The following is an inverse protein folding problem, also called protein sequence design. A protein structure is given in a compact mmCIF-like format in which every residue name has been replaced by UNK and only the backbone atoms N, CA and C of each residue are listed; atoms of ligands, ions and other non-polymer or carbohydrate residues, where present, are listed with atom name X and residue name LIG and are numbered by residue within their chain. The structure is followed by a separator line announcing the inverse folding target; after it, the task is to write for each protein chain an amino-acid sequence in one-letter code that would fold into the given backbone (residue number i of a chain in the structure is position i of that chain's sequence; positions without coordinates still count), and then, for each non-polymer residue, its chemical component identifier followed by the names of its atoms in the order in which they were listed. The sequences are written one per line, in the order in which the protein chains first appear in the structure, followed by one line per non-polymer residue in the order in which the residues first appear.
data_IF_432426975859
#
_entry.id   IF_432426975859
#
_cell.length_a   1.000
_cell.length_b   1.000
_cell.length_c   1.000
_cell.angle_alpha   90.00
_cell.angle_beta   90.00
_cell.angle_gamma   90.00
#
_symmetry.space_group_name_H-M   'P 1'
#
loop_
_entity.id
_entity.type
_entity.pdbx_description
1 polymer ?
#
# COMPACT_ATOMS: atom_id res chain seq x y z
N UNK A 1 -7.21 38.06 -5.30
CA UNK A 1 -8.08 37.20 -5.95
C UNK A 1 -7.94 37.69 -7.14
N UNK A 2 -8.21 36.43 -8.77
CA UNK A 2 -7.81 36.93 -9.50
C UNK A 2 -6.99 37.09 -10.80
N UNK A 3 -6.32 36.53 -11.86
CA UNK A 3 -4.86 36.37 -13.05
C UNK A 3 -3.77 35.72 -12.53
N UNK A 4 -3.85 34.03 -12.06
CA UNK A 4 -2.97 33.27 -12.98
C UNK A 4 -3.13 32.23 -13.83
N UNK A 5 -4.52 32.93 -15.09
CA UNK A 5 -4.93 31.11 -15.28
C UNK A 5 -4.91 31.78 -16.79
N UNK A 6 -3.66 30.88 -17.55
CA UNK A 6 -4.09 30.68 -18.77
C UNK A 6 -2.25 30.85 -19.43
N UNK A 7 -1.88 29.41 -19.78
CA UNK A 7 -0.82 29.52 -20.68
C UNK A 7 0.10 27.84 -20.44
N UNK A 8 -0.80 26.65 -20.24
CA UNK A 8 -0.13 25.72 -20.40
C UNK A 8 -0.84 24.58 -20.83
N UNK A 9 -1.75 24.88 -22.17
CA UNK A 9 -2.44 23.98 -22.89
C UNK A 9 -2.13 23.94 -24.14
N UNK A 10 -0.84 23.18 -24.57
CA UNK A 10 -0.29 23.04 -25.88
C UNK A 10 0.31 22.01 -25.66
N UNK A 11 0.96 21.09 -25.30
CA UNK A 11 1.73 19.64 -25.10
C UNK A 11 1.41 18.16 -24.64
N UNK A 12 -0.17 18.15 -25.78
CA UNK A 12 -0.98 16.96 -25.42
C UNK A 12 -0.38 16.47 -26.72
N UNK A 13 0.42 15.29 -26.17
CA UNK A 13 1.43 13.97 -26.84
C UNK A 13 0.13 13.21 -27.05
N UNK A 14 -0.30 13.13 -28.44
CA UNK A 14 -1.40 11.85 -28.86
C UNK A 14 -1.18 10.50 -28.47
N UNK A 15 -1.01 9.95 -27.41
CA UNK A 15 -1.45 8.84 -26.81
C UNK A 15 -2.39 7.36 -28.17
N UNK A 16 -1.39 7.71 -29.51
CA UNK A 16 -1.91 6.37 -30.16
C UNK A 16 -0.81 6.19 -30.90
N UNK A 17 -0.92 5.08 -30.77
CA UNK A 17 0.40 4.37 -31.82
C UNK A 17 1.27 4.04 -31.94
N UNK A 18 1.60 2.59 -30.59
CA UNK A 18 2.39 1.60 -31.33
C UNK A 18 1.96 0.16 -30.33
N UNK A 19 0.96 -0.41 -30.20
CA UNK A 19 0.98 -1.43 -29.80
C UNK A 19 1.60 -2.46 -30.85
N UNK A 20 2.94 -2.70 -30.61
CA UNK A 20 3.56 -4.16 -31.47
C UNK A 20 3.15 -4.98 -30.16
N UNK A 21 2.00 -6.37 -31.06
CA UNK A 21 1.63 -7.26 -30.25
C UNK A 21 2.72 -7.97 -29.92
N UNK A 22 3.35 -8.45 -29.15
CA UNK A 22 4.42 -9.41 -28.24
C UNK A 22 3.50 -10.70 -29.21
N UNK A 23 3.80 -11.00 -30.19
CA UNK A 23 3.85 -12.46 -30.69
C UNK A 23 4.87 -13.75 -30.22
N UNK A 24 3.86 -14.74 -30.07
CA UNK A 24 4.68 -15.87 -29.51
C UNK A 24 5.31 -16.33 -27.86
N UNK A 25 3.78 -16.49 -27.15
CA UNK A 25 3.80 -17.95 -26.79
C UNK A 25 2.54 -18.81 -26.50
N UNK A 26 2.89 -19.74 -27.53
CA UNK A 26 1.94 -20.79 -28.03
C UNK A 26 1.49 -21.55 -26.55
N UNK A 27 0.60 -21.50 -26.03
CA UNK A 27 0.32 -22.96 -25.25
C UNK A 27 -1.01 -23.25 -25.81
N UNK A 28 -1.31 -24.27 -26.47
CA UNK A 28 -2.65 -24.62 -26.92
C UNK A 28 -3.72 -25.33 -25.95
N UNK A 29 -4.82 -25.30 -26.75
CA UNK A 29 -6.43 -26.48 -26.56
C UNK A 29 -7.13 -25.48 -25.02
N UNK A 30 -8.24 -24.99 -25.61
CA UNK A 30 -9.29 -23.91 -25.04
C UNK A 30 -10.24 -24.86 -24.53
N UNK A 31 -10.94 -23.79 -23.53
CA UNK A 31 -12.05 -23.87 -23.21
C UNK A 31 -12.76 -23.04 -22.45
N UNK A 32 -13.49 -22.09 -22.98
CA UNK A 32 -14.84 -21.66 -23.08
C UNK A 32 -14.81 -20.04 -22.00
N UNK A 33 -15.13 -19.32 -22.56
CA UNK A 33 -15.35 -17.27 -22.50
C UNK A 33 -16.35 -17.22 -21.18
N UNK A 34 -15.63 -17.67 -20.02
CA UNK A 34 -15.79 -16.51 -18.91
C UNK A 34 -15.28 -16.90 -17.68
N UNK A 35 -14.41 -15.20 -17.47
CA UNK A 35 -13.58 -15.15 -16.18
C UNK A 35 -12.50 -15.88 -16.33
N UNK A 36 -11.42 -14.96 -17.10
CA UNK A 36 -9.90 -15.02 -17.08
C UNK A 36 -9.30 -14.98 -15.16
N UNK A 37 -8.75 -15.88 -14.79
CA UNK A 37 -8.56 -16.19 -13.70
C UNK A 37 -7.32 -14.89 -13.46
N UNK A 38 -7.51 -14.24 -12.15
CA UNK A 38 -6.38 -12.80 -12.00
C UNK A 38 -5.11 -13.81 -11.88
N UNK A 39 -4.60 -13.03 -12.70
CA UNK A 39 -3.60 -13.00 -13.30
C UNK A 39 -2.44 -13.07 -11.90
N UNK A 40 -1.43 -14.03 -11.58
CA UNK A 40 -0.77 -14.35 -10.35
C UNK A 40 0.27 -13.24 -9.99
N UNK A 41 0.89 -12.94 -9.10
CA UNK A 41 1.98 -12.20 -8.94
C UNK A 41 3.15 -12.87 -9.52
N UNK A 42 3.47 -13.61 -9.19
CA UNK A 42 4.34 -14.80 -9.49
C UNK A 42 4.42 -14.43 -11.33
N UNK A 43 3.18 -15.30 -11.69
CA UNK A 43 3.59 -14.55 -13.03
C UNK A 43 3.60 -13.50 -13.72
N UNK A 44 3.27 -11.95 -13.14
CA UNK A 44 3.49 -10.85 -13.07
C UNK A 44 4.72 -10.87 -12.72
N UNK A 45 5.43 -10.87 -11.86
CA UNK A 45 7.50 -10.77 -12.09
C UNK A 45 7.97 -11.43 -12.75
N UNK A 46 7.11 -13.03 -13.40
CA UNK A 46 8.23 -13.71 -14.44
C UNK A 46 7.96 -12.48 -15.60
N UNK A 47 6.79 -11.77 -15.98
CA UNK A 47 6.60 -11.44 -17.64
C UNK A 47 7.22 -9.90 -17.22
N UNK A 48 7.29 -10.08 -16.23
CA UNK A 48 8.33 -8.37 -15.99
C UNK A 48 9.90 -8.13 -16.05
N UNK A 49 10.19 -9.93 -15.70
CA UNK A 49 11.47 -10.23 -15.55
C UNK A 49 12.19 -10.81 -16.82
N UNK A 50 11.26 -11.19 -18.32
CA UNK A 50 11.23 -11.46 -19.45
C UNK A 50 11.57 -10.36 -19.92
N UNK A 51 10.34 -9.34 -19.98
CA UNK A 51 10.53 -8.02 -20.72
C UNK A 51 11.87 -7.04 -20.31
N UNK A 52 12.57 -7.21 -19.04
CA UNK A 52 13.52 -6.84 -18.61
C UNK A 52 14.78 -7.67 -19.53
N UNK A 53 14.63 -9.06 -19.24
CA UNK A 53 15.48 -9.43 -20.42
C UNK A 53 15.80 -8.73 -21.51
N UNK A 54 14.77 -9.08 -22.31
CA UNK A 54 15.06 -8.33 -23.97
C UNK A 54 15.01 -7.16 -24.33
N UNK A 55 14.42 -5.94 -22.89
CA UNK A 55 14.76 -4.97 -23.21
C UNK A 55 16.16 -3.85 -23.59
N UNK A 56 17.48 -4.44 -23.51
CA UNK A 56 18.36 -3.94 -23.65
C UNK A 56 18.31 -4.03 -25.76
N UNK A 57 18.52 -5.42 -25.89
CA UNK A 57 18.28 -5.41 -27.47
C UNK A 57 17.43 -4.30 -28.25
N UNK A 58 15.90 -4.66 -28.13
CA UNK A 58 14.90 -3.91 -28.43
C UNK A 58 15.62 -2.38 -28.38
N UNK A 59 15.62 -1.83 -26.85
CA UNK A 59 16.46 -0.33 -26.87
C UNK A 59 17.29 0.27 -27.56
N UNK A 60 18.23 -1.18 -28.38
CA UNK A 60 19.56 -0.74 -28.84
C UNK A 60 19.05 -0.62 -30.57
N UNK A 61 18.00 -0.48 -30.82
CA UNK A 61 17.25 -0.59 -32.23
C UNK A 61 16.66 0.49 -32.24
N UNK A 62 16.15 0.89 -31.07
CA UNK A 62 14.98 1.84 -30.64
C UNK A 62 15.42 3.58 -31.14
N UNK A 63 14.67 3.92 -32.25
CA UNK A 63 14.61 5.43 -32.09
C UNK A 63 14.18 6.25 -30.75
N UNK A 64 14.12 7.72 -30.48
CA UNK A 64 14.15 8.39 -29.91
C UNK A 64 12.36 8.59 -29.32
N UNK A 65 11.73 8.43 -29.98
CA UNK A 65 9.97 8.30 -29.82
C UNK A 65 10.74 7.08 -29.17
N UNK A 66 10.12 5.85 -29.75
CA UNK A 66 10.12 4.17 -29.03
C UNK A 66 10.65 4.05 -27.83
N UNK A 67 12.23 5.15 -27.50
CA UNK A 67 12.85 4.74 -26.16
C UNK A 67 12.08 5.67 -24.98
N UNK A 68 11.61 6.93 -25.55
CA UNK A 68 10.46 7.92 -24.39
C UNK A 68 9.43 6.94 -24.37
N UNK A 69 8.96 6.62 -25.36
CA UNK A 69 7.40 5.52 -24.90
C UNK A 69 7.91 4.71 -23.62
N UNK A 70 8.65 4.05 -24.26
CA UNK A 70 9.45 2.58 -23.58
C UNK A 70 9.18 3.41 -22.35
N UNK A 71 10.50 4.34 -21.75
CA UNK A 71 10.60 5.20 -20.54
C UNK A 71 9.35 5.80 -19.81
N UNK A 72 7.87 6.10 -20.57
CA UNK A 72 7.10 6.31 -19.92
C UNK A 72 6.19 5.14 -19.47
N UNK A 73 6.36 3.81 -19.71
CA UNK A 73 5.93 2.25 -19.61
C UNK A 73 6.05 2.24 -18.46
N UNK A 74 7.75 2.25 -18.47
CA UNK A 74 8.62 2.01 -16.91
C UNK A 74 8.13 2.66 -16.11
N UNK A 75 7.76 4.21 -16.61
CA UNK A 75 7.52 4.84 -14.84
C UNK A 75 6.05 4.58 -14.75
N UNK A 76 5.12 4.13 -15.56
CA UNK A 76 3.86 3.67 -14.83
C UNK A 76 3.98 2.24 -14.26
N UNK A 77 4.86 1.03 -14.79
CA UNK A 77 5.29 0.17 -14.27
C UNK A 77 5.47 0.70 -12.26
N UNK A 78 6.74 1.45 -12.41
CA UNK A 78 7.06 2.15 -11.08
C UNK A 78 6.25 2.69 -10.46
N UNK A 79 5.22 3.42 -10.98
CA UNK A 79 3.89 3.43 -9.86
C UNK A 79 3.19 2.51 -9.21
N UNK A 80 3.05 1.89 -10.15
CA UNK A 80 2.00 0.36 -9.78
C UNK A 80 2.85 -0.36 -8.92
N UNK A 81 4.20 -0.82 -8.90
CA UNK A 81 4.87 -1.27 -8.16
C UNK A 81 5.24 -0.55 -7.11
N UNK A 82 5.33 0.90 -6.91
CA UNK A 82 4.90 1.64 -5.50
C UNK A 82 3.85 1.49 -5.02
N UNK A 83 2.92 0.80 -5.52
CA UNK A 83 1.82 1.09 -4.52
C UNK A 83 0.92 -0.53 -4.37
N UNK A 84 1.95 -1.14 -4.51
CA UNK A 84 1.62 -2.30 -4.01
C UNK A 84 2.83 -2.70 -3.32
N UNK A 85 3.95 -1.84 -3.03
CA UNK A 85 4.85 -1.90 -1.85
C UNK A 85 4.38 -1.44 -0.79
N UNK A 86 3.45 -0.06 -0.50
CA UNK A 86 2.62 0.77 0.17
C UNK A 86 1.28 -0.11 1.02
N UNK A 87 0.62 -1.35 -0.07
CA UNK A 87 -0.51 -1.98 0.28
C UNK A 87 0.42 -3.02 0.92
N UNK A 88 1.51 -3.93 0.73
CA UNK A 88 2.58 -4.73 1.44
C UNK A 88 2.46 -4.27 2.92
N UNK A 89 2.93 -3.21 2.62
CA UNK A 89 3.82 -2.62 4.20
C UNK A 89 2.72 -2.18 5.21
N UNK A 90 1.25 -2.11 4.87
CA UNK A 90 0.31 -1.93 5.41
C UNK A 90 -0.20 -3.11 5.82
N UNK A 91 -0.35 -3.77 4.98
CA UNK A 91 -1.02 -5.16 5.40
C UNK A 91 -0.15 -6.11 6.42
N UNK A 92 1.12 -6.15 6.33
CA UNK A 92 2.22 -6.78 6.84
C UNK A 92 1.94 -5.95 8.85
N UNK A 93 1.44 -4.39 8.94
CA UNK A 93 1.34 -3.73 10.09
C UNK A 93 0.37 -3.86 10.57
N UNK A 94 -0.83 -4.52 10.04
CA UNK A 94 -2.34 -4.61 10.57
C UNK A 94 -2.30 -5.92 10.88
N UNK A 95 -1.65 -6.75 10.52
CA UNK A 95 -1.95 -8.34 10.16
C UNK A 95 -0.93 -8.52 11.56
N UNK A 96 0.46 -7.84 11.39
CA UNK A 96 1.16 -8.47 12.75
C UNK A 96 0.42 -7.45 14.37
N UNK A 97 -0.21 -6.92 13.91
CA UNK A 97 -1.38 -6.30 15.27
C UNK A 97 -2.04 -6.96 15.82
N UNK A 98 -2.68 -7.39 14.40
CA UNK A 98 -3.79 -8.30 14.97
C UNK A 98 -3.42 -9.62 15.89
N UNK A 99 -2.14 -10.93 15.01
CA UNK A 99 -1.59 -11.44 15.57
C UNK A 99 -0.56 -11.61 16.87
N UNK A 100 -0.23 -10.09 17.35
CA UNK A 100 0.49 -9.60 18.53
C UNK A 100 -0.87 -9.65 19.66
N UNK A 101 -2.37 -8.96 19.18
CA UNK A 101 -3.26 -9.05 20.04
C UNK A 101 -3.61 -10.54 20.18
N UNK A 102 -3.76 -11.19 19.17
CA UNK A 102 -4.51 -12.56 19.29
C UNK A 102 -3.78 -13.57 20.36
N UNK A 103 -2.14 -13.50 20.00
CA UNK A 103 -1.15 -13.97 20.99
C UNK A 103 -1.33 -13.80 22.63
N UNK A 104 -1.34 -12.49 22.43
CA UNK A 104 -1.79 -11.82 24.26
C UNK A 104 -3.28 -12.24 24.63
N UNK A 105 -4.20 -12.51 24.19
CA UNK A 105 -5.57 -12.70 24.70
C UNK A 105 -5.28 -14.31 24.68
N UNK A 106 -4.64 -15.05 24.01
CA UNK A 106 -4.16 -16.63 24.43
C UNK A 106 -3.22 -17.13 25.44
N UNK A 107 -2.53 -15.70 25.87
CA UNK A 107 -1.69 -16.29 26.96
C UNK A 107 -2.70 -15.97 28.04
N UNK A 108 -3.31 -14.85 27.87
CA UNK A 108 -4.01 -14.34 29.30
C UNK A 108 -5.26 -15.63 29.68
N UNK A 109 -6.02 -16.13 28.61
CA UNK A 109 -7.12 -17.50 28.65
C UNK A 109 -6.28 -18.47 29.23
N UNK A 110 -4.52 -18.86 29.19
CA UNK A 110 -3.99 -19.89 29.81
C UNK A 110 -4.12 -19.73 30.86
N UNK A 111 -3.37 -18.52 31.63
CA UNK A 111 -2.99 -18.08 32.91
C UNK A 111 -4.41 -18.00 33.74
N UNK A 112 -5.53 -17.46 32.70
CA UNK A 112 -7.13 -17.56 33.65
C UNK A 112 -7.17 -18.64 34.03
N UNK A 113 -7.24 -19.50 33.38
CA UNK A 113 -7.38 -21.29 34.03
C UNK A 113 -6.71 -21.55 34.69
N UNK A 114 -5.59 -21.27 35.43
CA UNK A 114 -4.81 -21.81 36.36
C UNK A 114 -5.38 -20.79 37.96
N UNK A 115 -5.42 -19.40 37.15
CA UNK A 115 -5.21 -17.89 38.59
C UNK A 115 -6.82 -17.98 38.46
N UNK A 116 -7.61 -18.18 38.85
CA UNK A 116 -9.02 -17.76 38.99
C UNK A 116 -8.56 -16.16 39.57
N UNK A 117 -9.35 -15.32 38.80
CA UNK A 117 -9.27 -13.80 39.19
C UNK A 117 -10.38 -13.84 40.31
N UNK A 118 -9.65 -13.81 41.50
CA UNK A 118 -10.06 -13.38 42.91
C UNK A 118 -10.27 -12.07 42.88
N UNK A 119 -11.82 -11.62 42.52
CA UNK A 119 -13.07 -10.55 42.88
C UNK A 119 -13.61 -11.35 44.41
N UNK A 120 -12.94 -10.14 44.89
CA UNK A 120 -13.26 -10.51 46.25
C UNK A 120 -14.68 -11.03 46.69
N UNK A 121 -15.39 -12.22 46.41
CA UNK A 121 -16.84 -12.20 47.18
C UNK A 121 -16.84 -13.52 47.02
N UNK A 122 -16.31 -14.84 47.40
CA UNK A 122 -16.55 -16.06 48.26
C UNK A 122 -16.04 -16.81 49.38
N UNK A 123 -17.02 -16.39 50.49
CA UNK A 123 -17.11 -16.99 51.65
C UNK A 123 -16.89 -19.00 50.80
N UNK A 124 -16.01 -19.10 51.34
CA UNK A 124 -16.43 -20.84 51.56
C UNK A 124 -15.34 -21.98 51.14
N UNK A 125 -14.24 -22.11 52.07
CA UNK A 125 -13.69 -23.22 52.31
C UNK A 125 -12.67 -23.77 51.15
N UNK A 126 -10.97 -23.71 51.67
CA UNK A 126 -10.25 -24.43 51.61
C UNK A 126 -9.98 -26.09 51.02
N UNK A 127 -10.10 -26.16 49.89
CA UNK A 127 -9.18 -27.30 49.85
C UNK A 127 -8.20 -27.83 49.32
N UNK A 128 -6.71 -27.85 50.92
CA UNK A 128 -5.43 -28.56 50.13
C UNK A 128 -5.46 -29.28 49.45
N UNK A 129 -5.41 -29.71 47.95
CA UNK A 129 -4.52 -31.31 47.67
C UNK A 129 -3.29 -31.19 47.56
N UNK A 130 -2.23 -31.37 48.47
CA UNK A 130 -1.05 -31.56 48.56
C UNK A 130 -0.75 -32.98 47.72
N UNK A 131 -0.15 -33.05 47.05
CA UNK A 131 1.10 -33.97 46.36
C UNK A 131 1.26 -35.86 47.04
N UNK A 132 0.82 -36.93 45.59
CA UNK A 132 1.46 -37.88 46.02
C UNK A 132 2.73 -37.94 44.89
N UNK A 133 3.24 -39.04 45.29
CA UNK A 133 4.23 -39.17 44.67
C UNK A 133 4.44 -40.38 43.10
N UNK A 134 5.30 -40.03 42.29
CA UNK A 134 5.91 -41.40 41.83
C UNK A 134 7.10 -40.74 41.24
N UNK A 135 8.22 -41.38 41.12
CA UNK A 135 9.55 -41.14 39.86
C UNK A 135 10.39 -42.37 39.96
N UNK A 136 10.92 -42.88 39.28
CA UNK A 136 10.73 -43.19 37.54
C UNK A 136 10.00 -44.33 37.22
N UNK A 137 9.79 -44.73 35.91
CA UNK A 137 9.93 -45.97 34.86
C UNK A 137 10.16 -44.93 33.83
N UNK A 138 11.98 -45.79 33.64
CA UNK A 138 12.29 -46.15 32.34
C UNK A 138 11.67 -46.80 31.27
N UNK A 139 11.14 -46.51 29.74
CA UNK A 139 10.39 -46.94 28.96
C UNK A 139 11.24 -45.85 27.76
N UNK A 140 11.00 -46.92 26.71
CA UNK A 140 11.16 -45.84 25.72
C UNK A 140 9.76 -45.26 24.64
N UNK A 141 9.98 -43.89 25.54
CA UNK A 141 8.99 -43.34 25.31
C UNK A 141 9.73 -42.50 23.94
N UNK A 142 9.13 -42.92 22.83
CA UNK A 142 9.34 -41.89 21.71
C UNK A 142 8.11 -40.81 21.73
N UNK A 143 9.14 -40.37 22.61
CA UNK A 143 9.11 -38.81 22.92
C UNK A 143 8.98 -38.55 21.15
N UNK A 144 8.06 -38.24 20.55
CA UNK A 144 7.59 -37.25 19.22
C UNK A 144 7.17 -36.35 20.51
N UNK A 145 8.62 -35.34 20.33
CA UNK A 145 8.70 -34.23 20.83
C UNK A 145 8.19 -33.08 19.63
N UNK A 146 6.85 -33.03 19.50
CA UNK A 146 5.62 -32.06 19.71
C UNK A 146 5.92 -31.05 20.56
N UNK A 147 6.45 -30.99 20.85
CA UNK A 147 6.34 -29.26 21.52
C UNK A 147 5.78 -28.75 20.69
N UNK A 148 4.62 -29.11 21.16
CA UNK A 148 3.27 -28.06 20.59
C UNK A 148 3.94 -26.55 20.26
N UNK A 149 4.72 -26.15 19.46
CA UNK A 149 5.16 -24.98 19.00
C UNK A 149 4.19 -24.00 19.89
N UNK A 150 4.25 -23.44 21.00
CA UNK A 150 3.42 -22.49 21.38
C UNK A 150 3.63 -21.18 19.97
N UNK A 151 2.79 -20.90 19.24
CA UNK A 151 2.99 -19.99 18.14
C UNK A 151 3.16 -18.91 19.02
N UNK A 152 4.92 -18.30 18.49
CA UNK A 152 5.71 -17.36 18.54
C UNK A 152 4.81 -16.17 18.43
N UNK A 153 4.21 -15.09 19.53
CA UNK A 153 3.70 -13.87 18.90
C UNK A 153 4.79 -13.10 18.23
N UNK A 154 4.14 -12.56 16.97
CA UNK A 154 5.41 -11.80 16.41
C UNK A 154 5.99 -10.60 17.25
N UNK A 155 5.47 -9.99 18.09
CA UNK A 155 6.15 -9.67 19.19
C UNK A 155 7.78 -9.94 19.80
N UNK A 156 8.06 -11.42 19.64
CA UNK A 156 8.62 -11.99 19.94
C UNK A 156 10.04 -12.60 19.32
N UNK A 157 9.81 -11.82 17.48
CA UNK A 157 10.88 -12.03 16.82
C UNK A 157 11.98 -11.04 16.58
N UNK A 158 12.23 -10.39 18.00
CA UNK A 158 13.28 -9.29 18.45
C UNK A 158 13.03 -7.80 17.55
N UNK A 159 11.67 -7.95 16.65
CA UNK A 159 11.72 -6.66 16.05
C UNK A 159 10.93 -5.18 16.74
N UNK A 160 11.80 -4.16 17.68
CA UNK A 160 10.79 -3.80 18.53
C UNK A 160 9.62 -2.96 18.23
N UNK A 161 9.11 -2.98 16.14
CA UNK A 161 8.03 -2.47 15.95
C UNK A 161 7.55 -2.88 13.72
N UNK A 162 7.08 -2.59 13.44
CA UNK A 162 6.66 -3.22 11.95
C UNK A 162 8.03 -2.55 11.23
N UNK A 163 7.84 -1.60 11.25
CA UNK A 163 9.32 -0.53 10.86
C UNK A 163 10.59 -1.51 10.28
N UNK A 164 11.31 -1.80 11.71
CA UNK A 164 12.49 -2.57 11.83
C UNK A 164 12.00 -4.14 11.59
N UNK A 165 10.97 -4.58 11.52
CA UNK A 165 10.77 -6.13 10.85
C UNK A 165 10.90 -5.84 9.47
N UNK A 166 10.21 -5.17 8.53
CA UNK A 166 10.05 -4.93 7.10
C UNK A 166 11.34 -4.62 6.94
N UNK A 167 12.29 -3.55 7.40
CA UNK A 167 14.15 -3.95 7.10
C UNK A 167 15.03 -4.65 7.74
N UNK A 168 14.63 -5.24 8.06
CA UNK A 168 15.19 -7.09 7.91
C UNK A 168 14.56 -8.04 7.49
N UNK A 169 13.24 -8.19 7.32
CA UNK A 169 12.94 -9.11 5.98
C UNK A 169 12.98 -8.68 4.66
N UNK A 170 12.83 -7.22 4.38
CA UNK A 170 13.26 -7.05 2.97
C UNK A 170 13.96 -6.24 2.95
N UNK A 171 15.18 -6.32 3.89
CA UNK A 171 16.51 -5.83 3.12
C UNK A 171 16.72 -4.15 2.63
N UNK A 172 15.82 -3.39 3.15
CA UNK A 172 15.46 -1.92 2.91
C UNK A 172 16.30 -1.18 3.80
N UNK A 173 15.82 0.48 4.10
CA UNK A 173 16.62 1.43 4.78
C UNK A 173 15.16 1.19 5.64
N UNK A 174 15.91 1.99 6.75
CA UNK A 174 14.80 2.27 8.00
C UNK A 174 14.08 3.77 7.64
N UNK A 175 14.29 4.29 6.94
CA UNK A 175 13.38 5.61 6.75
C UNK A 175 12.59 4.98 5.32
N UNK A 176 12.77 4.16 4.81
CA UNK A 176 12.18 3.47 3.50
C UNK A 176 11.28 2.69 4.37
N UNK A 177 11.42 1.87 5.27
CA UNK A 177 10.17 1.28 5.72
C UNK A 177 9.22 2.45 6.40
N UNK A 178 9.78 3.47 7.41
CA UNK A 178 8.97 4.09 8.12
C UNK A 178 8.09 5.19 6.81
N UNK A 179 8.37 5.22 5.38
CA UNK A 179 7.58 6.25 4.94
C UNK A 179 6.85 5.19 4.19
N UNK A 180 7.10 3.53 3.82
CA UNK A 180 5.84 3.05 3.37
C UNK A 180 4.86 2.85 4.49
N UNK A 181 5.28 3.14 5.84
CA UNK A 181 3.88 2.67 6.92
C UNK A 181 3.57 3.87 6.66
N UNK A 182 3.90 5.06 7.06
CA UNK A 182 3.30 6.32 6.73
C UNK A 182 2.79 7.00 5.71
N UNK A 183 2.77 6.35 4.71
CA UNK A 183 1.72 6.49 3.41
C UNK A 183 0.54 5.69 3.28
N UNK A 184 1.08 4.22 4.14
CA UNK A 184 -0.09 3.57 4.13
C UNK A 184 -1.53 3.80 5.28
N UNK A 185 -0.77 4.56 6.42
CA UNK A 185 -1.62 4.95 6.88
C UNK A 185 -2.55 6.01 7.09
N UNK A 186 -2.30 7.26 5.80
CA UNK A 186 -2.48 7.80 5.36
C UNK A 186 -3.57 7.25 3.95
N UNK A 187 -3.54 6.93 3.54
CA UNK A 187 -3.46 6.60 1.75
C UNK A 187 -4.66 5.27 1.76
N UNK A 188 -4.33 4.01 2.82
CA UNK A 188 -4.89 2.90 2.58
C UNK A 188 -6.41 2.76 3.80
N UNK A 189 -7.78 2.61 3.29
CA UNK A 189 -8.85 2.53 4.07
C UNK A 189 -8.30 1.50 5.60
N UNK A 190 -8.88 2.32 6.39
CA UNK A 190 -8.54 1.83 7.74
C UNK A 190 -10.27 0.96 8.39
N UNK A 191 -9.95 0.30 9.49
CA UNK A 191 -11.11 0.03 10.11
C UNK A 191 -11.48 -0.08 11.61
N UNK A 192 -12.79 0.24 11.36
CA UNK A 192 -13.38 0.98 13.19
C UNK A 192 -12.68 0.01 14.13
N UNK A 193 -13.45 0.28 15.58
CA UNK A 193 -13.28 -0.64 16.53
C UNK A 193 -14.32 -1.68 16.22
N UNK A 194 -15.17 -0.87 15.51
CA UNK A 194 -16.56 -2.12 15.51
C UNK A 194 -16.83 -2.81 14.00
N UNK A 195 -15.35 -2.63 13.22
CA UNK A 195 -15.23 -3.51 12.23
C UNK A 195 -15.89 -3.04 10.93
N UNK A 196 -16.57 -1.50 10.90
CA UNK A 196 -16.91 -1.07 9.31
C UNK A 196 -15.91 -0.40 9.03
N UNK A 197 -15.71 -0.24 7.36
CA UNK A 197 -14.40 0.47 7.02
C UNK A 197 -14.44 1.71 6.88
N UNK A 198 -13.70 2.87 7.12
CA UNK A 198 -13.63 3.95 7.05
C UNK A 198 -13.16 4.33 5.81
N UNK A 199 -13.11 5.29 5.20
CA UNK A 199 -12.26 5.90 4.13
C UNK A 199 -10.79 5.95 4.45
N UNK A 200 -9.89 6.47 3.54
CA UNK A 200 -8.29 6.86 3.88
C UNK A 200 -8.57 8.26 4.32
N UNK A 201 -7.78 9.05 5.31
CA UNK A 201 -7.22 10.01 5.88
C UNK A 201 -7.51 11.14 4.88
N UNK A 202 -6.67 10.95 3.69
CA UNK A 202 -5.96 11.37 2.59
C UNK A 202 -6.62 11.00 1.41
N UNK A 203 -7.99 11.09 1.09
CA UNK A 203 -9.41 10.88 0.30
C UNK A 203 -8.56 11.15 -1.31
N UNK A 204 -8.14 12.14 -1.32
CA UNK A 204 -7.60 12.60 -2.93
C UNK A 204 -6.44 12.11 -3.56
N UNK A 205 -5.32 12.16 -2.42
CA UNK A 205 -3.93 11.38 -2.53
C UNK A 205 -4.29 9.88 -2.94
N UNK A 206 -5.04 9.17 -1.78
CA UNK A 206 -5.23 7.93 -2.01
C UNK A 206 -6.15 7.44 -3.32
N UNK A 207 -6.88 8.11 -4.14
CA UNK A 207 -6.98 7.92 -5.25
C UNK A 207 -6.22 8.00 -6.32
N UNK A 208 -5.22 9.03 -6.31
CA UNK A 208 -4.47 9.24 -7.13
C UNK A 208 -3.19 8.11 -6.94
N UNK A 209 -3.23 7.40 -6.25
CA UNK A 209 -2.28 6.58 -6.07
C UNK A 209 -2.80 5.28 -6.39
N UNK A 210 -4.40 5.31 -6.46
CA UNK A 210 -5.24 4.22 -6.91
C UNK A 210 -5.02 3.87 -8.69
N UNK A 211 -4.40 2.45 -8.72
CA UNK A 211 -4.96 2.10 -10.33
C UNK A 211 -6.27 1.79 -10.15
N UNK A 212 -6.64 2.90 -11.30
CA UNK A 212 -8.11 3.18 -11.59
C UNK A 212 -8.91 1.78 -12.32
N UNK A 213 -10.01 1.58 -12.22
CA UNK A 213 -10.64 0.38 -13.09
C UNK A 213 -11.22 1.13 -14.24
N UNK A 214 -10.91 0.50 -15.28
CA UNK A 214 -11.69 0.88 -16.34
C UNK A 214 -13.04 1.60 -16.43
N UNK A 215 -13.78 2.38 -17.00
CA UNK A 215 -15.23 3.38 -16.85
C UNK A 215 -15.97 2.08 -17.71
N UNK A 216 -16.89 1.02 -16.40
CA UNK A 216 -17.56 0.41 -17.13
C UNK A 216 -18.29 0.87 -18.04
N UNK A 217 -19.00 2.08 -17.50
CA UNK A 217 -19.82 3.09 -18.77
C UNK A 217 -19.49 3.71 -19.96
N UNK A 218 -18.31 3.55 -20.23
CA UNK A 218 -17.87 4.17 -21.69
C UNK A 218 -18.47 3.97 -22.22
N UNK A 219 -19.09 4.77 -23.24
CA UNK A 219 -20.03 4.58 -24.48
C UNK A 219 -19.47 3.49 -24.92
N UNK A 220 -19.97 2.41 -25.56
CA UNK A 220 -20.07 1.36 -26.59
C UNK A 220 -19.41 1.86 -27.81
N UNK A 221 -18.63 1.88 -28.52
CA UNK A 221 -18.01 2.32 -29.57
C UNK A 221 -18.85 2.14 -30.73
N UNK A 222 -19.90 3.20 -31.17
CA UNK A 222 -21.25 2.71 -31.93
C UNK A 222 -20.55 1.58 -33.15
N UNK A 223 -21.55 0.91 -33.36
CA UNK A 223 -21.18 -0.04 -34.67
C UNK A 223 -21.44 -0.06 -35.84
N UNK A 224 -20.82 1.53 -35.61
CA UNK A 224 -19.92 1.59 -37.07
C UNK A 224 -18.47 1.45 -37.68
N UNK A 225 -17.94 1.01 -36.07
CA UNK A 225 -16.45 0.63 -35.85
C UNK A 225 -15.90 -0.35 -36.36
N UNK A 226 -15.04 -0.44 -37.36
CA UNK A 226 -14.49 -1.43 -38.06
C UNK A 226 -14.06 -2.35 -37.15
N UNK A 227 -13.94 -3.78 -37.08
CA UNK A 227 -13.46 -5.00 -35.89
C UNK A 227 -11.90 -4.39 -35.71
N UNK A 228 -11.27 -3.56 -35.28
CA UNK A 228 -10.38 -3.77 -34.45
C UNK A 228 -11.00 -3.87 -32.65
N UNK A 229 -9.61 -5.19 -32.84
CA UNK A 229 -9.49 -5.98 -31.18
C UNK A 229 -10.42 -5.42 -30.51
N UNK A 230 -11.76 -5.26 -29.68
CA UNK A 230 -12.31 -5.21 -28.22
C UNK A 230 -11.42 -5.18 -27.29
N UNK A 231 -10.56 -3.91 -27.05
CA UNK A 231 -9.64 -3.67 -25.99
C UNK A 231 -10.19 -4.25 -24.59
N UNK A 232 -9.58 -4.85 -24.13
CA UNK A 232 -10.04 -5.89 -22.63
C UNK A 232 -9.87 -4.36 -22.08
N UNK A 233 -10.77 -4.36 -21.04
CA UNK A 233 -11.36 -3.29 -19.82
C UNK A 233 -9.48 -2.92 -19.31
N UNK A 234 -9.08 -1.13 -19.83
CA UNK A 234 -7.75 -1.40 -19.43
C UNK A 234 -7.92 -0.92 -18.33
N UNK A 235 -6.86 -1.35 -16.73
CA UNK A 235 -7.02 -0.65 -15.62
C UNK A 235 -5.41 -0.13 -15.84
N UNK A 236 -6.34 1.76 -15.56
CA UNK A 236 -4.76 2.73 -15.70
C UNK A 236 -4.22 2.14 -14.40
N UNK A 237 -2.85 2.69 -14.25
CA UNK A 237 -1.68 2.75 -13.61
C UNK A 237 -1.92 4.07 -12.50
N UNK A 238 -1.46 4.06 -11.42
CA UNK A 238 -1.52 5.00 -10.22
C UNK A 238 -0.83 6.68 -11.60
N UNK A 239 -1.52 7.24 -11.21
CA UNK A 239 -1.34 9.16 -11.58
C UNK A 239 -0.74 10.12 -11.07
N UNK A 240 -0.79 8.98 -9.79
CA UNK A 240 0.59 9.96 -8.63
C UNK A 240 1.66 9.35 -8.58
N UNK A 241 2.76 9.48 -8.31
CA UNK A 241 3.88 8.50 -8.00
C UNK A 241 3.85 8.43 -5.57
N UNK A 242 4.54 7.81 -5.49
CA UNK A 242 5.05 7.68 -4.05
C UNK A 242 5.71 8.81 -3.32
N UNK A 243 6.62 8.81 -4.35
CA UNK A 243 7.41 10.35 -3.33
C UNK A 243 6.58 11.17 -3.81
N UNK A 244 5.88 11.85 -4.74
CA UNK A 244 5.09 12.53 -4.88
C UNK A 244 4.00 12.73 -3.89
N UNK A 245 3.39 11.35 -3.11
CA UNK A 245 2.78 11.13 -2.03
C UNK A 245 3.52 11.48 -0.63
N UNK A 246 4.76 11.23 -1.01
CA UNK A 246 5.57 11.73 0.69
C UNK A 246 5.41 13.17 0.63
N UNK A 247 6.12 13.41 -0.45
CA UNK A 247 6.08 14.92 -0.13
C UNK A 247 4.07 16.01 0.17
N UNK A 248 3.32 15.49 -0.15
CA UNK A 248 2.39 15.70 0.04
C UNK A 248 1.97 15.39 1.84
N UNK A 249 2.01 14.35 2.03
CA UNK A 249 2.25 13.97 3.41
C UNK A 249 2.66 14.91 4.45
N UNK A 250 3.71 14.57 3.85
CA UNK A 250 5.11 15.55 4.74
C UNK A 250 4.59 17.15 4.82
N UNK A 251 3.97 17.93 3.76
CA UNK A 251 3.72 19.06 3.57
C UNK A 251 2.00 19.11 4.44
N UNK A 252 1.16 18.32 4.28
CA UNK A 252 0.12 18.31 5.46
C UNK A 252 0.72 18.44 6.96
N UNK A 253 1.13 17.36 6.96
CA UNK A 253 1.73 17.18 8.65
C UNK A 253 2.11 18.55 8.68
N UNK A 254 3.02 19.53 8.90
CA UNK A 254 3.54 20.28 8.93
C UNK A 254 2.52 21.76 8.86
N UNK A 255 1.75 21.45 8.52
CA UNK A 255 0.39 22.42 8.17
C UNK A 255 -0.82 22.43 9.36
N UNK A 256 -0.77 20.82 9.88
CA UNK A 256 -2.15 20.22 10.57
C UNK A 256 -2.04 21.31 11.68
N UNK A 257 -1.14 21.81 12.69
CA UNK A 257 -1.44 22.71 13.33
C UNK A 257 -1.28 23.82 13.31
N UNK A 258 -1.25 24.65 12.15
CA UNK A 258 -2.09 25.99 11.91
C UNK A 258 -2.64 26.25 11.06
N UNK A 259 -3.70 25.43 10.33
CA UNK A 259 -4.85 25.94 9.77
C UNK A 259 -5.70 24.45 10.66
N UNK A 260 -7.30 24.90 9.67
CA UNK A 260 -8.30 23.90 10.34
C UNK A 260 -8.54 22.50 9.22
N UNK A 261 -9.36 21.44 9.50
CA UNK A 261 -9.05 20.30 8.43
C UNK A 261 -9.88 20.48 7.07
N UNK A 262 -10.82 21.44 6.79
CA UNK A 262 -11.35 21.70 6.17
C UNK A 262 -10.32 22.42 5.02
N UNK A 263 -9.71 23.41 5.57
CA UNK A 263 -8.44 24.14 5.06
C UNK A 263 -7.40 22.43 4.21
N UNK A 264 -7.21 21.69 5.16
CA UNK A 264 -5.95 21.03 4.86
C UNK A 264 -6.60 20.05 3.80
N UNK A 265 -7.65 19.81 4.04
CA UNK A 265 -8.17 18.71 2.52
C UNK A 265 -8.00 19.20 1.13
N UNK A 266 -8.62 20.97 1.36
CA UNK A 266 -8.64 21.72 -0.05
C UNK A 266 -7.06 21.88 -0.69
N UNK A 267 -5.93 22.08 0.57
CA UNK A 267 -4.77 21.99 0.25
C UNK A 267 -4.37 20.60 -0.17
N UNK A 268 -4.85 19.43 0.29
CA UNK A 268 -4.69 17.90 -0.05
C UNK A 268 -4.78 17.87 -1.63
N UNK A 269 -6.30 18.44 -2.04
CA UNK A 269 -6.46 17.97 -3.33
C UNK A 269 -5.82 18.89 -4.17
N UNK A 270 -5.74 20.25 -4.02
CA UNK A 270 -4.80 21.01 -4.78
C UNK A 270 -3.27 20.66 -4.78
N UNK A 271 -2.98 20.00 -4.12
CA UNK A 271 -1.20 19.26 -3.91
C UNK A 271 -1.44 17.95 -4.91
N UNK A 272 -2.28 17.17 -4.76
CA UNK A 272 -2.83 16.44 -5.32
C UNK A 272 -2.95 16.27 -7.12
N UNK A 273 -3.79 17.49 -7.05
CA UNK A 273 -4.11 17.73 -8.25
C UNK A 273 -2.82 18.19 -9.34
N UNK A 274 -2.07 19.07 -8.52
CA UNK A 274 -0.92 19.66 -9.27
C UNK A 274 0.27 18.09 -9.15
N UNK A 275 0.12 17.34 -8.41
CA UNK A 275 1.23 16.27 -8.42
C UNK A 275 0.79 15.23 -10.31
N UNK A 276 -0.77 15.40 -10.48
CA UNK A 276 -0.68 14.59 -11.55
C UNK A 276 -0.34 15.20 -13.25
N UNK A 277 0.68 16.37 -13.18
CA UNK A 277 0.82 17.02 -14.15
C UNK A 277 2.39 17.41 -13.81
N UNK A 278 2.79 18.21 -12.52
CA UNK A 278 4.16 17.86 -12.45
C UNK A 278 5.03 17.41 -11.82
N UNK A 279 6.27 17.47 -12.01
CA UNK A 279 7.67 16.68 -11.61
C UNK A 279 7.44 17.17 -10.00
N UNK A 280 8.04 16.19 -9.35
CA UNK A 280 7.84 16.44 -7.40
C UNK A 280 8.74 17.28 -7.08
N UNK A 281 9.54 18.21 -7.79
CA UNK A 281 10.63 19.38 -7.25
C UNK A 281 9.72 20.39 -7.37
N UNK A 282 8.83 20.78 -8.49
CA UNK A 282 8.01 21.57 -8.49
C UNK A 282 6.80 21.71 -7.75
N UNK A 283 6.26 20.49 -7.60
CA UNK A 283 5.45 20.10 -5.92
C UNK A 283 5.94 20.58 -4.74
N UNK A 284 7.45 19.72 -4.90
CA UNK A 284 7.80 20.70 -3.07
C UNK A 284 8.26 22.35 -3.53
N UNK A 285 8.10 22.72 -4.30
CA UNK A 285 8.06 24.24 -3.82
C UNK A 285 6.45 25.03 -3.78
N UNK A 286 5.60 24.31 -4.38
CA UNK A 286 4.26 24.48 -4.28
C UNK A 286 3.75 24.13 -2.74
N UNK A 287 4.56 23.24 -2.08
CA UNK A 287 3.86 22.75 -1.00
C UNK A 287 5.00 23.97 0.28
N UNK A 288 6.17 24.21 -0.14
CA UNK A 288 7.22 25.27 0.90
C UNK A 288 6.07 26.63 1.10
N UNK A 289 5.58 26.54 -0.52
CA UNK A 289 4.42 28.06 -1.02
C UNK A 289 3.46 28.37 0.56
N UNK A 290 2.41 27.10 0.36
CA UNK A 290 1.54 26.89 1.57
C UNK A 290 2.08 27.21 2.77
N UNK A 291 3.00 26.74 2.90
CA UNK A 291 3.76 26.61 4.36
C UNK A 291 3.99 28.06 5.18
N UNK A 292 4.97 29.15 3.98
CA UNK A 292 5.35 30.14 3.63
C UNK A 292 4.02 31.17 4.24
N UNK A 293 3.17 30.97 3.13
CA UNK A 293 1.50 31.77 3.32
C UNK A 293 1.01 31.65 4.90
N UNK A 294 0.87 30.29 5.03
CA UNK A 294 -0.14 29.88 6.36
C UNK A 294 0.74 30.52 7.77
N UNK A 295 1.81 30.96 7.76
CA UNK A 295 2.69 30.83 8.86
C UNK A 295 2.79 32.26 8.95
N UNK A 296 2.58 33.19 7.72
CA UNK A 296 2.59 34.49 7.86
C UNK A 296 1.35 34.92 7.91
N UNK A 297 -0.08 34.01 8.30
CA UNK A 297 -1.40 34.38 8.88
C UNK A 297 -1.46 33.66 10.24
N UNK A 298 -0.41 33.55 10.73
CA UNK A 298 -0.15 33.50 12.11
C UNK A 298 0.30 34.36 12.97
N UNK A 299 -1.12 34.96 13.72
CA UNK A 299 -1.24 35.99 14.64
C UNK A 299 0.09 37.01 14.93
N UNK A 300 -0.02 37.85 14.76
CA UNK A 300 0.64 39.46 15.25
C UNK A 300 -0.29 39.62 16.58
N UNK A 301 1.37 39.76 17.81
CA UNK A 301 1.36 39.26 19.16
C UNK A 301 0.06 41.11 19.40
N UNK A 302 -1.13 40.52 20.20
CA UNK A 302 -1.58 41.81 20.74
C UNK A 302 -1.19 42.31 21.75
N UNK A 303 -0.31 43.26 21.64
CA UNK A 303 0.27 44.38 22.85
C UNK A 303 -1.18 44.95 24.04
#
# INVERSE_FOLDING_TARGET
MEAIGGQLAEFGGSTAVLRRTAAGFDHGSGSDLSGAAPVSFAQAVSLVNGAAGSAADELALAGYVEAADFAGLVEELSRTVDYLQILAAGAVDRTRTKAITAAAATRTSRTGGHTGWITGWNNGTETLDETDAAWPATGPSTTADTTRAVPHSPADDGCRNTAEFLRTRLRIGITEARRRLHLAQHTLPATTLTGDRTPPALEHLAAALTPTPPDPHAPDAGDDAEPMAVAAPEVTAPTVSSRAGTIITTTLDRLKHHTTPETLARIEEHLTRTATTADPDFLARVGRRWADTIDADGTEPTE
#
